data_IF_573396535124
#
_entry.id   IF_573396535124
#
_cell.length_a   1.000
_cell.length_b   1.000
_cell.length_c   1.000
_cell.angle_alpha   90.00
_cell.angle_beta   90.00
_cell.angle_gamma   90.00
#
_symmetry.space_group_name_H-M   'P 1'
#
loop_
_entity.id
_entity.type
_entity.pdbx_description
1 polymer ?
#
# COMPACT_ATOMS: atom_id res chain seq x y z
N UNK A 1 21.31 -25.18 -35.99
CA UNK A 1 20.09 -24.81 -36.40
C UNK A 1 19.18 -24.59 -35.09
N UNK A 2 19.92 -24.18 -33.61
CA UNK A 2 19.03 -23.76 -32.67
C UNK A 2 18.92 -22.81 -32.49
N UNK A 3 17.56 -22.29 -32.47
CA UNK A 3 16.65 -20.95 -32.44
C UNK A 3 15.65 -21.24 -31.47
N UNK A 4 15.53 -20.90 -30.73
CA UNK A 4 14.46 -20.44 -29.77
C UNK A 4 13.45 -21.03 -29.38
N UNK A 5 13.73 -22.25 -28.18
CA UNK A 5 12.61 -21.93 -27.45
C UNK A 5 12.36 -21.09 -27.01
N UNK A 6 10.82 -21.02 -27.12
CA UNK A 6 9.57 -19.99 -26.50
C UNK A 6 10.06 -19.76 -25.39
N UNK A 7 9.87 -18.27 -25.02
CA UNK A 7 10.47 -17.45 -23.51
C UNK A 7 9.05 -17.74 -22.82
N UNK A 8 8.59 -18.17 -21.95
CA UNK A 8 7.38 -18.15 -20.53
C UNK A 8 8.00 -17.45 -20.11
N UNK A 9 8.69 -16.41 -20.10
CA UNK A 9 9.47 -15.96 -18.65
C UNK A 9 9.20 -14.68 -18.59
N UNK A 10 7.75 -13.98 -18.84
CA UNK A 10 7.13 -12.24 -19.07
C UNK A 10 6.34 -12.48 -18.00
N UNK A 11 6.37 -12.66 -17.08
CA UNK A 11 5.05 -12.30 -15.75
C UNK A 11 5.76 -11.81 -15.03
N UNK A 12 6.84 -11.80 -14.66
CA UNK A 12 7.63 -11.48 -13.61
C UNK A 12 8.33 -9.69 -13.00
N UNK A 13 8.32 -8.90 -14.40
CA UNK A 13 8.64 -7.80 -14.01
C UNK A 13 8.03 -6.70 -14.44
N UNK A 14 6.76 -6.46 -13.59
CA UNK A 14 5.86 -5.53 -13.57
C UNK A 14 5.61 -5.11 -12.18
N UNK A 15 6.05 -5.09 -11.20
CA UNK A 15 5.82 -4.70 -9.59
C UNK A 15 6.75 -3.56 -8.96
N UNK A 16 7.46 -3.34 -9.67
CA UNK A 16 8.21 -1.86 -9.43
C UNK A 16 7.64 -0.67 -9.42
N UNK A 17 7.12 -0.08 -8.51
CA UNK A 17 6.84 0.77 -8.52
C UNK A 17 5.19 1.78 -8.08
N UNK A 18 4.44 0.57 -8.32
CA UNK A 18 3.07 1.18 -8.17
C UNK A 18 3.07 0.68 -6.55
N UNK A 19 3.08 2.23 -5.75
CA UNK A 19 2.34 2.00 -4.34
C UNK A 19 0.90 2.00 -4.23
N UNK A 20 0.21 0.83 -3.78
CA UNK A 20 -1.35 0.10 -3.58
C UNK A 20 -1.34 1.46 -2.62
N UNK A 21 -2.59 2.39 -2.60
CA UNK A 21 -2.76 2.96 -1.83
C UNK A 21 -4.23 2.44 -0.88
N UNK A 22 -4.01 2.63 0.41
CA UNK A 22 -5.46 1.87 1.18
C UNK A 22 -5.84 2.78 2.17
N UNK A 23 -6.99 2.75 2.03
CA UNK A 23 -7.73 3.48 3.35
C UNK A 23 -8.83 2.29 4.16
N UNK A 24 -8.54 3.03 5.85
CA UNK A 24 -8.32 2.39 6.72
C UNK A 24 -10.20 3.53 7.59
N UNK A 25 -10.86 2.73 7.11
CA UNK A 25 -12.33 3.35 7.58
C UNK A 25 -13.26 2.48 8.43
N UNK A 26 -13.42 2.76 9.58
CA UNK A 26 -14.83 1.97 10.13
C UNK A 26 -15.62 2.72 11.41
N UNK A 27 -16.12 2.40 12.07
CA UNK A 27 -17.13 2.71 13.41
C UNK A 27 -16.15 3.03 14.83
N UNK A 28 -16.34 4.03 15.23
CA UNK A 28 -15.53 4.73 16.81
C UNK A 28 -15.67 3.52 17.18
N UNK A 29 -14.00 3.73 17.89
CA UNK A 29 -13.46 2.19 19.18
C UNK A 29 -13.50 0.65 18.96
N UNK A 30 -13.46 0.41 17.60
CA UNK A 30 -13.44 -0.72 16.79
C UNK A 30 -11.63 -0.79 16.17
N UNK A 31 -10.73 -0.26 17.22
CA UNK A 31 -9.64 0.00 16.97
C UNK A 31 -8.51 -0.22 15.60
N UNK A 32 -9.05 0.75 15.13
CA UNK A 32 -8.49 1.21 13.93
C UNK A 32 -7.39 1.62 14.14
N UNK A 33 -6.72 2.74 15.20
CA UNK A 33 -5.46 3.47 15.45
C UNK A 33 -4.61 2.25 16.05
N UNK A 34 -5.13 0.89 16.42
CA UNK A 34 -4.16 0.20 16.94
C UNK A 34 -3.82 -0.62 15.78
N UNK A 35 -4.67 -0.75 14.85
CA UNK A 35 -4.01 -1.31 13.27
C UNK A 35 -3.23 -0.19 12.95
N UNK A 36 -3.35 0.52 12.63
CA UNK A 36 -3.04 1.46 12.27
C UNK A 36 -1.39 1.67 12.31
N UNK A 37 -1.15 2.06 13.84
CA UNK A 37 -0.02 2.39 14.35
C UNK A 37 1.51 0.56 14.35
N UNK A 38 0.45 -0.28 14.49
CA UNK A 38 1.64 -1.37 14.20
C UNK A 38 1.17 -1.96 12.51
N UNK A 39 0.65 -1.37 11.51
CA UNK A 39 1.01 -1.20 9.78
C UNK A 39 2.17 -0.03 9.59
N UNK A 40 2.13 1.03 10.34
CA UNK A 40 2.62 2.12 10.05
C UNK A 40 4.32 2.47 10.88
N UNK A 41 4.36 1.78 11.99
CA UNK A 41 5.34 2.12 12.92
C UNK A 41 5.77 3.44 13.84
N UNK A 42 6.90 4.14 13.06
CA UNK A 42 7.45 4.98 14.39
C UNK A 42 7.04 6.11 13.38
N UNK A 43 7.34 6.01 11.92
CA UNK A 43 7.16 7.20 10.89
C UNK A 43 5.95 7.34 9.78
N UNK A 44 4.95 8.39 10.65
CA UNK A 44 3.91 8.31 9.82
C UNK A 44 3.60 10.35 9.47
N UNK A 45 3.37 10.15 8.62
CA UNK A 45 2.98 11.82 8.83
C UNK A 45 1.25 12.53 8.80
N UNK A 46 1.34 13.18 9.46
CA UNK A 46 0.01 13.26 10.49
C UNK A 46 -0.72 14.62 9.58
N UNK A 47 -1.65 15.27 8.90
CA UNK A 47 -2.28 16.14 8.53
C UNK A 47 -3.57 16.03 8.84
N UNK A 48 -4.38 17.21 8.97
CA UNK A 48 -5.49 17.41 9.01
C UNK A 48 -6.20 17.62 7.81
N UNK A 49 -7.35 17.31 7.58
CA UNK A 49 -8.21 18.12 6.08
C UNK A 49 -8.46 19.25 6.51
N UNK A 50 -8.24 20.14 5.41
CA UNK A 50 -8.20 21.46 4.85
C UNK A 50 -9.48 22.03 5.34
N UNK A 51 -9.44 23.04 6.00
CA UNK A 51 -10.66 23.57 6.61
C UNK A 51 -11.38 23.19 7.54
N UNK A 52 -10.85 22.13 8.25
CA UNK A 52 -11.10 21.18 9.35
C UNK A 52 -10.29 21.25 10.42
N UNK A 53 -10.89 20.62 11.82
CA UNK A 53 -10.33 20.32 13.26
C UNK A 53 -9.75 19.46 13.39
N UNK A 54 -10.38 18.63 12.71
CA UNK A 54 -9.80 16.67 12.90
C UNK A 54 -8.71 16.29 12.36
#
# INVERSE_FOLDING_TARGET
MEAALHEHRSKTKKHAAHLERVALIGNPNVGKSAIFGLLTGKYVTVSNYPGTTV
#
